data_IF_246306451900
#
_entry.id   IF_246306451900
#
_cell.length_a   1.000
_cell.length_b   1.000
_cell.length_c   1.000
_cell.angle_alpha   90.00
_cell.angle_beta   90.00
_cell.angle_gamma   90.00
#
_symmetry.space_group_name_H-M   'P 1'
#
loop_
_entity.id
_entity.type
_entity.pdbx_description
1 polymer ?
#
# COMPACT_ATOMS: atom_id res chain seq x y z
N UNK A 1 -11.61 -10.52 -8.90
CA UNK A 1 -10.53 -10.21 -9.26
C UNK A 1 -10.05 -9.16 -10.00
N UNK A 2 -9.42 -7.89 -9.74
CA UNK A 2 -8.87 -6.81 -10.26
C UNK A 2 -7.62 -6.41 -9.37
N UNK A 3 -6.74 -5.35 -10.06
CA UNK A 3 -5.86 -5.00 -9.53
C UNK A 3 -5.75 -4.47 -8.17
N UNK A 4 -4.86 -4.48 -7.28
CA UNK A 4 -4.89 -4.28 -5.70
C UNK A 4 -3.41 -3.69 -6.05
N UNK A 5 -2.65 -2.66 -4.96
CA UNK A 5 -1.44 -1.80 -4.84
C UNK A 5 -1.44 -2.07 -3.15
N UNK A 6 -0.37 -3.20 -3.39
CA UNK A 6 0.18 -3.48 -1.83
C UNK A 6 1.28 -2.64 -1.34
N UNK A 7 1.71 -2.03 -0.36
CA UNK A 7 2.55 -1.34 -0.07
C UNK A 7 3.33 -2.54 0.39
N UNK A 8 5.00 -2.29 -0.22
CA UNK A 8 5.82 -3.25 0.43
C UNK A 8 6.31 -2.90 1.21
N UNK A 9 7.01 -3.59 2.20
CA UNK A 9 7.71 -3.01 3.21
C UNK A 9 9.21 -2.05 2.78
N UNK A 10 9.71 -1.83 3.86
CA UNK A 10 10.96 -0.75 3.60
C UNK A 10 12.27 -1.56 4.13
N UNK A 11 12.85 -1.30 3.65
CA UNK A 11 14.30 -2.16 4.58
C UNK A 11 14.52 -1.58 5.60
N UNK A 12 14.85 -2.20 6.33
CA UNK A 12 15.29 -1.74 8.03
C UNK A 12 16.83 -1.10 8.03
N UNK A 13 17.53 -0.17 8.73
CA UNK A 13 18.74 0.86 8.42
C UNK A 13 19.50 -0.31 8.17
N UNK A 14 20.46 -0.18 7.11
CA UNK A 14 21.71 -1.10 6.71
C UNK A 14 21.26 -2.12 5.98
N UNK A 15 20.22 -2.10 5.63
CA UNK A 15 19.59 -3.53 4.84
C UNK A 15 19.28 -2.83 3.39
N UNK A 16 19.47 -1.99 3.28
CA UNK A 16 18.97 -1.45 1.96
C UNK A 16 19.25 -1.92 0.53
N UNK A 17 20.81 -2.62 0.55
CA UNK A 17 21.49 -3.29 -0.87
C UNK A 17 20.64 -4.71 -0.81
N UNK A 18 20.60 -5.21 0.41
CA UNK A 18 20.48 -6.36 0.87
C UNK A 18 19.18 -6.87 0.14
N UNK A 19 18.11 -5.74 0.38
CA UNK A 19 16.84 -5.46 -0.14
C UNK A 19 16.21 -5.51 -1.41
N UNK A 20 17.62 -4.71 -1.73
CA UNK A 20 16.89 -4.45 -3.03
C UNK A 20 17.77 -5.74 -4.10
N UNK A 21 18.99 -5.97 -3.68
CA UNK A 21 19.10 -7.43 -4.14
C UNK A 21 18.23 -8.41 -4.24
N UNK A 22 17.68 -8.51 -3.09
CA UNK A 22 16.51 -9.84 -3.14
C UNK A 22 15.36 -9.47 -3.93
N UNK A 23 15.10 -9.04 -3.82
CA UNK A 23 13.57 -7.88 -4.83
C UNK A 23 14.08 -8.40 -5.84
N UNK A 24 15.47 -7.92 -6.57
CA UNK A 24 15.81 -8.57 -8.16
C UNK A 24 15.69 -10.06 -8.27
N UNK A 25 16.16 -10.72 -7.06
CA UNK A 25 16.25 -11.97 -7.56
C UNK A 25 14.68 -12.16 -7.31
N UNK A 26 13.84 -12.23 -6.54
CA UNK A 26 12.62 -12.54 -6.15
C UNK A 26 11.75 -12.04 -7.72
N UNK A 27 12.13 -11.03 -8.51
CA UNK A 27 11.55 -10.56 -9.74
C UNK A 27 12.21 -11.75 -10.67
N UNK A 28 12.86 -12.48 -10.53
CA UNK A 28 13.64 -13.09 -11.42
C UNK A 28 15.04 -12.48 -12.46
N UNK A 29 15.02 -11.28 -11.95
CA UNK A 29 15.87 -10.51 -12.45
C UNK A 29 17.58 -11.01 -12.92
N UNK A 30 17.69 -11.29 -11.65
CA UNK A 30 19.24 -12.21 -10.78
C UNK A 30 18.84 -13.31 -10.56
N UNK A 31 20.12 -14.21 -10.93
CA UNK A 31 19.69 -15.94 -10.30
C UNK A 31 19.80 -16.09 -8.50
N UNK A 32 19.19 -16.88 -8.59
CA UNK A 32 19.41 -17.18 -7.10
C UNK A 32 20.68 -17.94 -6.53
N UNK A 33 21.63 -17.28 -5.64
CA UNK A 33 22.73 -17.83 -5.31
C UNK A 33 22.97 -18.91 -4.82
N UNK A 34 24.36 -19.37 -4.96
CA UNK A 34 24.77 -20.91 -3.84
C UNK A 34 25.19 -20.21 -2.51
N UNK A 35 24.70 -20.99 -1.81
CA UNK A 35 25.12 -21.20 -0.49
C UNK A 35 26.25 -21.19 -0.10
N UNK A 36 26.91 -20.23 1.00
CA UNK A 36 28.23 -20.38 1.94
C UNK A 36 28.33 -21.73 1.65
N UNK A 37 29.77 -22.01 1.51
CA UNK A 37 30.13 -23.57 1.92
C UNK A 37 29.53 -24.42 1.68
N UNK A 38 28.35 -24.43 0.70
CA UNK A 38 27.56 -25.20 -0.18
C UNK A 38 27.91 -25.42 -1.53
N UNK A 39 27.39 -26.55 -2.63
CA UNK A 39 26.82 -26.66 -3.68
C UNK A 39 25.52 -26.06 -3.79
N UNK A 40 24.81 -26.51 -3.22
CA UNK A 40 23.22 -25.64 -3.05
C UNK A 40 22.65 -24.42 -3.01
N UNK A 41 22.11 -23.94 -3.95
CA UNK A 41 21.11 -22.89 -4.20
C UNK A 41 20.17 -22.71 -3.00
N UNK A 42 20.06 -21.09 -2.35
CA UNK A 42 18.82 -21.24 -2.03
C UNK A 42 17.56 -21.47 -2.53
N UNK A 43 16.79 -21.29 -1.90
CA UNK A 43 15.60 -22.29 -2.09
C UNK A 43 14.72 -20.13 -1.98
N UNK A 44 13.85 -20.25 -3.12
CA UNK A 44 12.94 -19.08 -3.61
C UNK A 44 12.43 -18.73 -1.78
N UNK A 45 11.85 -19.49 -1.25
CA UNK A 45 11.06 -19.57 -0.14
C UNK A 45 11.96 -19.02 1.37
N UNK A 46 13.06 -19.35 1.10
CA UNK A 46 14.25 -19.14 1.97
C UNK A 46 14.84 -17.19 1.60
N UNK A 47 15.05 -16.66 0.51
CA UNK A 47 15.34 -15.70 0.24
C UNK A 47 13.78 -14.56 0.16
N UNK A 48 12.68 -15.07 0.07
CA UNK A 48 11.26 -14.66 0.31
C UNK A 48 11.16 -14.37 1.57
N UNK A 49 11.47 -15.33 2.63
CA UNK A 49 11.50 -14.88 4.41
C UNK A 49 12.44 -14.58 4.50
N UNK A 50 14.10 -14.27 4.28
CA UNK A 50 15.18 -13.10 4.40
C UNK A 50 14.61 -11.69 4.25
N UNK A 51 13.70 -11.56 2.81
CA UNK A 51 13.46 -10.51 2.73
C UNK A 51 12.26 -9.92 3.40
N UNK A 52 11.68 -10.63 4.10
CA UNK A 52 10.33 -10.30 5.47
C UNK A 52 11.05 -9.63 6.17
N UNK A 53 12.24 -10.37 6.89
CA UNK A 53 12.69 -10.38 7.81
C UNK A 53 13.47 -9.28 8.11
N UNK A 54 14.48 -8.62 7.00
CA UNK A 54 14.77 -7.34 6.88
C UNK A 54 14.33 -5.98 6.60
N UNK A 55 12.57 -6.26 6.54
CA UNK A 55 12.49 -5.19 5.90
C UNK A 55 10.91 -4.47 7.12
N UNK A 56 10.00 -3.10 7.09
CA UNK A 56 9.79 -2.97 8.48
C UNK A 56 8.20 -2.84 7.51
N UNK A 57 7.17 -2.87 8.59
CA UNK A 57 5.96 -2.63 7.91
C UNK A 57 5.40 -1.73 7.11
N UNK A 58 4.45 -1.51 6.17
CA UNK A 58 3.59 -0.10 6.30
C UNK A 58 2.74 0.22 7.33
N UNK A 59 2.40 -0.63 7.69
CA UNK A 59 1.45 -0.06 8.91
C UNK A 59 2.18 0.97 10.28
N UNK A 60 4.06 0.80 10.70
CA UNK A 60 4.95 1.41 10.83
C UNK A 60 4.66 3.33 10.51
N UNK A 61 4.52 3.21 9.18
CA UNK A 61 5.36 4.19 8.21
C UNK A 61 3.45 4.94 8.33
N UNK A 62 2.73 4.44 8.77
CA UNK A 62 1.02 5.28 8.36
C UNK A 62 0.92 5.33 10.19
N UNK A 63 1.74 5.12 10.88
CA UNK A 63 1.87 5.06 12.91
C UNK A 63 0.43 4.73 12.61
N UNK A 64 -0.41 3.36 12.74
CA UNK A 64 -1.02 2.86 13.03
C UNK A 64 -0.68 1.91 14.37
N UNK A 65 -1.71 2.22 15.38
CA UNK A 65 -1.24 1.76 16.54
C UNK A 65 -1.61 0.28 17.11
N UNK A 66 -0.83 -0.22 17.48
CA UNK A 66 -0.64 -1.87 17.90
C UNK A 66 -1.08 -2.50 19.15
N UNK A 67 -2.13 -3.29 19.26
CA UNK A 67 -2.53 -3.82 19.81
C UNK A 67 -1.55 -4.68 20.99
N UNK A 68 -1.42 -4.63 22.17
CA UNK A 68 -0.34 -4.82 23.27
C UNK A 68 0.77 -3.46 23.67
N UNK A 69 1.02 -2.75 22.58
CA UNK A 69 1.75 -1.61 22.82
C UNK A 69 0.97 -0.37 23.35
N UNK A 70 -0.32 -0.17 21.92
CA UNK A 70 -0.43 1.56 22.13
C UNK A 70 -1.98 1.09 23.03
N UNK A 71 -2.10 2.29 24.10
CA UNK A 71 -3.56 2.00 24.40
C UNK A 71 -4.75 2.43 23.85
N UNK A 72 -4.86 3.11 22.56
CA UNK A 72 -5.73 3.30 21.67
C UNK A 72 -6.37 2.01 21.12
N UNK A 73 -4.85 1.25 20.67
CA UNK A 73 -5.36 -0.38 19.66
C UNK A 73 -5.90 -1.12 21.08
N UNK A 74 -5.84 -0.96 22.41
CA UNK A 74 -6.34 -1.96 23.02
C UNK A 74 -7.58 -1.81 23.37
N UNK A 75 -7.84 0.04 23.21
CA UNK A 75 -9.21 0.39 23.69
C UNK A 75 -10.37 -0.09 22.53
N UNK A 76 -9.66 -0.03 21.34
CA UNK A 76 -10.13 -0.81 19.63
C UNK A 76 -10.81 -1.99 19.49
N UNK A 77 -10.05 -2.66 20.51
CA UNK A 77 -9.80 -4.42 20.80
C UNK A 77 -11.40 -4.42 22.05
N UNK A 78 -11.37 -3.47 22.82
CA UNK A 78 -12.68 -3.83 23.83
C UNK A 78 -13.63 -3.32 23.25
N UNK A 79 -13.84 -2.40 22.28
CA UNK A 79 -15.24 -1.73 21.75
C UNK A 79 -15.54 -2.96 20.77
N UNK A 80 -14.57 -3.59 19.84
CA UNK A 80 -14.98 -4.88 19.15
C UNK A 80 -15.74 -5.63 20.03
N UNK A 81 -14.89 -6.41 20.89
CA UNK A 81 -15.55 -7.36 21.78
C UNK A 81 -16.95 -6.62 22.33
N UNK A 82 -17.29 -5.57 23.00
CA UNK A 82 -18.57 -5.30 23.50
C UNK A 82 -19.57 -5.08 22.39
N UNK A 83 -19.22 -4.82 20.65
CA UNK A 83 -19.89 -4.98 20.01
C UNK A 83 -20.20 -6.33 19.11
N UNK A 84 -19.53 -7.50 19.78
CA UNK A 84 -19.60 -8.78 19.05
C UNK A 84 -20.65 -9.36 20.23
N UNK A 85 -21.08 -10.61 19.73
CA UNK A 85 -22.26 -11.30 20.71
C UNK A 85 -21.52 -11.99 22.02
N UNK A 86 -20.74 -11.40 22.53
CA UNK A 86 -19.58 -11.93 23.68
C UNK A 86 -19.81 -13.52 23.81
N UNK A 87 -19.60 -14.23 22.50
CA UNK A 87 -19.54 -15.44 22.81
C UNK A 87 -18.39 -15.89 23.27
N UNK A 88 -17.48 -15.46 22.92
CA UNK A 88 -15.65 -15.71 23.61
C UNK A 88 -15.55 -14.73 25.01
N UNK A 89 -14.57 -14.73 25.53
CA UNK A 89 -14.18 -13.84 26.47
C UNK A 89 -12.88 -12.64 25.91
N UNK A 90 -13.04 -11.50 26.72
CA UNK A 90 -12.19 -10.73 26.35
C UNK A 90 -10.92 -10.48 26.38
N UNK A 91 -10.38 -11.69 26.99
CA UNK A 91 -9.25 -12.33 27.51
C UNK A 91 -9.35 -12.76 26.08
N UNK A 92 -9.76 -13.28 25.73
CA UNK A 92 -9.27 -14.25 24.21
C UNK A 92 -8.82 -13.20 22.97
N UNK A 93 -9.48 -12.42 23.26
CA UNK A 93 -9.79 -11.57 22.24
C UNK A 93 -8.27 -10.57 22.17
N UNK A 94 -7.72 -9.81 23.43
CA UNK A 94 -6.89 -9.28 23.59
C UNK A 94 -5.69 -10.69 23.00
N UNK A 95 -5.58 -11.67 23.33
CA UNK A 95 -4.47 -13.24 22.83
C UNK A 95 -4.25 -12.99 21.47
N UNK A 96 -6.13 -12.82 20.66
CA UNK A 96 -5.92 -13.06 19.09
C UNK A 96 -5.69 -11.99 18.00
N UNK A 97 -5.71 -10.50 19.13
CA UNK A 97 -5.08 -9.22 18.69
C UNK A 97 -3.77 -8.90 18.69
N UNK A 98 -3.02 -9.79 19.91
CA UNK A 98 -1.99 -9.26 20.48
C UNK A 98 -1.12 -8.99 19.29
N UNK A 99 -0.55 -7.47 18.67
CA UNK A 99 0.49 -7.61 17.63
C UNK A 99 0.17 -6.93 16.40
N UNK A 100 -1.14 -7.19 16.50
CA UNK A 100 -2.16 -7.06 15.62
C UNK A 100 -2.55 -4.99 15.25
N UNK A 101 -1.88 -4.45 14.01
CA UNK A 101 -1.71 -3.17 14.13
C UNK A 101 -3.15 -2.26 13.49
N UNK A 102 -4.03 -1.44 14.15
CA UNK A 102 -5.38 -1.03 14.12
C UNK A 102 -5.30 0.20 13.06
N UNK A 103 -5.00 -0.61 11.73
CA UNK A 103 -5.26 0.85 10.65
C UNK A 103 -6.25 1.83 10.76
N UNK A 104 -7.32 1.33 10.88
CA UNK A 104 -8.36 2.85 10.89
C UNK A 104 -8.03 3.64 12.42
N UNK A 105 -7.04 3.85 13.14
CA UNK A 105 -6.67 3.92 13.99
C UNK A 105 -5.29 5.18 13.68
N UNK A 106 -4.62 4.62 11.83
CA UNK A 106 -3.47 5.55 11.59
C UNK A 106 -3.60 7.15 11.78
N UNK A 107 -2.79 7.62 11.78
CA UNK A 107 -2.21 9.09 11.64
C UNK A 107 -2.34 9.44 10.08
N UNK A 108 -1.38 8.98 9.29
CA UNK A 108 -0.56 9.37 8.02
C UNK A 108 -2.35 8.88 7.29
N UNK A 109 -3.26 9.74 7.06
CA UNK A 109 -4.18 9.51 6.04
C UNK A 109 -3.99 9.15 4.43
N UNK A 110 -2.72 9.65 4.44
CA UNK A 110 -2.29 9.66 2.60
C UNK A 110 -1.58 8.15 2.68
N UNK A 111 -1.30 7.54 3.73
CA UNK A 111 -1.19 5.93 3.24
C UNK A 111 -2.46 5.21 3.78
N UNK A 112 -3.30 5.70 3.65
CA UNK A 112 -5.09 4.79 4.03
C UNK A 112 -5.58 5.68 3.30
N UNK A 113 -5.63 4.84 1.91
CA UNK A 113 -6.47 5.48 0.30
C UNK A 113 -8.08 5.09 0.75
N UNK A 114 -9.12 6.23 0.70
CA UNK A 114 -10.43 5.79 0.25
C UNK A 114 -10.86 4.64 -0.69
N UNK A 115 -10.35 4.75 -2.00
CA UNK A 115 -10.33 3.69 -2.99
C UNK A 115 -9.34 2.80 -2.09
N UNK A 116 -9.90 1.66 -1.42
CA UNK A 116 -9.87 0.16 -0.62
C UNK A 116 -9.89 -0.87 -1.24
N UNK A 117 -9.14 -2.01 -1.20
CA UNK A 117 -9.55 -3.22 -1.83
C UNK A 117 -10.38 -3.71 -0.70
N UNK A 118 -11.68 -4.38 -0.47
CA UNK A 118 -11.79 -5.31 -0.09
C UNK A 118 -12.07 -6.77 0.37
N UNK A 119 -10.26 -6.92 -0.13
CA UNK A 119 -9.86 -8.52 0.17
C UNK A 119 -8.75 -8.21 1.08
N UNK A 120 -8.49 -7.03 1.02
CA UNK A 120 -6.89 -6.86 1.71
C UNK A 120 -7.22 -6.01 2.88
N UNK A 121 -5.93 -5.72 3.28
CA UNK A 121 -5.95 -4.65 4.62
C UNK A 121 -6.02 -2.97 4.14
N UNK A 122 -6.70 -1.98 4.78
CA UNK A 122 -7.38 -0.80 4.48
C UNK A 122 -6.23 -0.12 4.05
N UNK A 123 -4.93 -0.22 4.44
CA UNK A 123 -3.76 0.73 3.54
C UNK A 123 -3.59 0.17 2.01
N UNK A 124 -4.27 -0.71 1.65
CA UNK A 124 -4.08 -1.26 0.44
C UNK A 124 -5.16 -0.34 -1.08
N UNK A 125 -4.46 -0.10 -2.25
CA UNK A 125 -4.85 1.28 -2.89
C UNK A 125 -5.66 0.00 -3.86
N UNK A 126 -7.27 -0.06 -4.20
CA UNK A 126 -7.73 -0.37 -5.14
C UNK A 126 -7.21 -0.16 -6.52
N UNK A 127 -6.41 -0.67 -7.11
CA UNK A 127 -5.82 -0.03 -8.53
C UNK A 127 -6.89 -0.16 -9.22
N UNK A 128 -7.86 -1.21 -9.44
CA UNK A 128 -8.83 -1.17 -10.31
C UNK A 128 -9.42 0.06 -10.94
N UNK A 129 -9.66 0.50 -9.63
CA UNK A 129 -10.39 2.08 -10.01
C UNK A 129 -9.53 3.14 -10.57
N UNK A 130 -8.11 2.91 -10.76
CA UNK A 130 -7.73 3.75 -11.85
C UNK A 130 -7.41 2.96 -12.74
N UNK A 131 -7.70 1.73 -13.20
CA UNK A 131 -7.49 1.25 -14.54
C UNK A 131 -9.02 0.89 -15.30
N UNK A 132 -9.78 0.86 -14.61
CA UNK A 132 -11.13 0.75 -14.87
C UNK A 132 -11.47 2.26 -15.62
N UNK A 133 -11.43 3.14 -14.92
CA UNK A 133 -11.83 4.45 -14.76
C UNK A 133 -11.08 5.17 -15.98
N UNK A 134 -9.70 5.45 -15.86
CA UNK A 134 -8.59 6.44 -16.22
C UNK A 134 -7.52 6.00 -16.81
N UNK A 135 -7.94 4.52 -17.68
CA UNK A 135 -7.02 4.11 -18.64
C UNK A 135 -6.41 5.57 -19.83
N UNK A 136 -7.41 5.79 -20.55
CA UNK A 136 -7.81 6.80 -21.61
C UNK A 136 -6.90 8.27 -21.11
N UNK A 137 -6.99 8.16 -19.85
CA UNK A 137 -6.73 9.47 -19.43
C UNK A 137 -5.53 9.56 -19.04
N UNK A 138 -4.45 8.60 -18.79
CA UNK A 138 -3.16 8.59 -18.09
C UNK A 138 -2.08 8.17 -19.39
N UNK A 139 -2.63 7.24 -20.55
CA UNK A 139 -2.09 6.71 -21.14
C UNK A 139 -1.04 5.09 -21.35
N UNK A 140 -0.88 4.79 -22.25
CA UNK A 140 -0.68 3.48 -22.46
C UNK A 140 0.50 3.77 -21.28
N UNK A 141 1.32 4.05 -21.31
CA UNK A 141 2.99 3.64 -20.24
C UNK A 141 2.67 3.95 -18.69
N UNK A 142 1.69 4.97 -18.75
CA UNK A 142 1.23 4.97 -17.12
C UNK A 142 0.10 3.89 -16.66
N UNK A 143 -0.79 3.57 -17.66
CA UNK A 143 -1.33 2.23 -17.62
C UNK A 143 -0.57 0.98 -17.16
N UNK A 144 0.57 0.75 -18.11
CA UNK A 144 1.08 -0.33 -18.02
C UNK A 144 2.32 -0.67 -17.15
N UNK A 145 2.40 0.70 -16.29
CA UNK A 145 3.48 0.77 -14.90
C UNK A 145 2.14 0.26 -13.39
N UNK A 146 0.95 0.24 -14.03
CA UNK A 146 -0.51 -0.09 -12.74
C UNK A 146 0.11 -1.46 -12.52
N UNK A 147 0.11 -2.42 -13.82
CA UNK A 147 0.46 -3.53 -13.68
C UNK A 147 1.89 -4.05 -13.03
N UNK A 148 2.84 -3.27 -12.61
CA UNK A 148 3.68 -4.01 -12.14
C UNK A 148 4.45 -3.08 -10.63
N UNK A 149 5.10 -4.84 -9.97
CA UNK A 149 5.71 -4.36 -8.69
C UNK A 149 6.50 -3.17 -8.86
N UNK A 150 7.13 -1.98 -8.08
CA UNK A 150 7.45 -1.41 -8.32
C UNK A 150 8.57 -0.72 -7.00
N UNK A 151 9.77 -0.40 -7.16
CA UNK A 151 10.61 0.20 -6.08
C UNK A 151 10.07 1.32 -5.31
N UNK A 152 10.54 1.80 -4.69
CA UNK A 152 10.29 2.97 -3.70
C UNK A 152 10.71 4.22 -4.86
N UNK A 153 11.58 4.15 -5.41
CA UNK A 153 12.35 5.62 -6.42
C UNK A 153 10.82 5.69 -7.54
N UNK A 154 10.56 4.21 -7.74
CA UNK A 154 9.72 3.98 -9.07
C UNK A 154 8.39 4.48 -8.68
N UNK A 155 7.74 4.03 -7.51
CA UNK A 155 7.10 4.14 -6.62
C UNK A 155 6.54 5.51 -7.07
N UNK A 156 7.13 6.83 -5.91
CA UNK A 156 7.74 7.94 -6.11
C UNK A 156 7.07 8.48 -7.53
N UNK A 157 8.19 8.51 -8.79
CA UNK A 157 7.68 8.62 -9.35
C UNK A 157 6.65 8.72 -10.16
N UNK A 158 6.34 7.44 -10.50
CA UNK A 158 4.80 7.14 -10.81
C UNK A 158 3.40 7.85 -10.04
N UNK A 159 3.71 8.13 -9.15
CA UNK A 159 2.75 8.98 -8.16
C UNK A 159 3.07 10.33 -8.70
N UNK A 160 3.61 10.92 -8.60
CA UNK A 160 4.52 12.24 -8.97
C UNK A 160 3.71 12.19 -10.91
N UNK A 161 3.90 11.29 -11.51
CA UNK A 161 3.72 11.40 -12.98
C UNK A 161 2.17 11.39 -13.16
N UNK A 162 1.53 10.83 -12.13
CA UNK A 162 -0.32 11.01 -12.00
C UNK A 162 -0.65 12.09 -11.60
N UNK A 163 0.21 12.38 -10.59
CA UNK A 163 -0.27 14.07 -9.90
C UNK A 163 -0.38 14.69 -11.08
N UNK A 164 1.15 14.95 -11.79
CA UNK A 164 1.05 16.10 -13.29
C UNK A 164 -0.28 15.53 -14.25
N UNK A 165 -0.98 14.60 -14.32
CA UNK A 165 -1.88 14.17 -15.42
C UNK A 165 -3.21 14.85 -14.66
N UNK A 166 -3.26 14.61 -12.86
CA UNK A 166 -4.53 14.93 -12.08
C UNK A 166 -4.45 16.72 -12.29
N UNK A 167 -3.63 17.44 -12.24
CA UNK A 167 -3.37 18.73 -12.02
C UNK A 167 -3.74 19.30 -13.75
N UNK A 168 -3.35 18.61 -14.58
CA UNK A 168 -3.62 19.18 -15.69
C UNK A 168 -5.29 19.41 -16.12
N UNK A 169 -5.52 17.93 -15.44
CA UNK A 169 -6.97 17.32 -15.75
C UNK A 169 -8.38 18.16 -14.78
N UNK A 170 -7.55 18.32 -13.65
CA UNK A 170 -8.45 19.54 -12.78
C UNK A 170 -8.47 21.09 -13.20
N UNK A 171 -7.10 21.47 -13.92
CA UNK A 171 -7.38 22.86 -14.18
C UNK A 171 -8.09 22.87 -15.37
N UNK A 172 -7.96 21.79 -16.35
CA UNK A 172 -8.64 22.14 -17.58
C UNK A 172 -10.78 22.28 -17.30
N UNK A 173 -10.61 21.28 -16.44
CA UNK A 173 -12.26 20.68 -16.07
C UNK A 173 -12.71 21.82 -14.77
N UNK A 174 -11.87 22.71 -14.18
CA UNK A 174 -12.33 23.43 -13.00
C UNK A 174 -12.50 22.70 -11.75
N UNK A 175 -11.56 21.78 -11.62
CA UNK A 175 -12.00 20.55 -10.84
C UNK A 175 -10.43 20.64 -9.38
N UNK A 176 -9.69 22.02 -9.39
CA UNK A 176 -8.49 21.97 -8.80
C UNK A 176 -9.39 21.60 -7.19
N UNK A 177 -10.10 21.62 -6.54
CA UNK A 177 -10.77 22.16 -5.23
C UNK A 177 -10.68 20.61 -4.87
N UNK A 178 -10.69 19.42 -5.60
CA UNK A 178 -10.60 18.02 -5.21
C UNK A 178 -9.15 17.67 -4.84
N UNK A 179 -8.44 18.39 -5.46
CA UNK A 179 -6.72 18.37 -5.22
C UNK A 179 -6.70 17.72 -3.25
N UNK A 180 -7.54 18.40 -2.30
CA UNK A 180 -7.00 18.31 -0.95
C UNK A 180 -8.35 17.36 -0.43
N UNK A 181 -9.43 17.25 -1.08
CA UNK A 181 -10.16 16.65 -1.04
C UNK A 181 -10.04 14.72 -0.80
N UNK A 182 -10.36 14.25 0.56
CA UNK A 182 -10.10 12.47 0.38
C UNK A 182 -11.11 12.18 0.07
N UNK A 183 -12.42 12.21 0.86
CA UNK A 183 -13.78 11.64 0.31
C UNK A 183 -14.04 12.08 -1.02
N UNK A 184 -14.36 10.69 -2.42
CA UNK A 184 -14.86 11.03 -3.26
C UNK A 184 -15.78 11.99 -3.14
N UNK A 185 -15.83 12.80 -4.57
CA UNK A 185 -16.89 13.91 -4.77
C UNK A 185 -18.05 13.23 -4.89
N UNK A 186 -19.56 13.65 -4.62
CA UNK A 186 -20.69 13.52 -4.65
C UNK A 186 -21.55 13.65 -6.24
N UNK A 187 -20.29 12.72 -6.68
CA UNK A 187 -20.43 12.54 -8.14
C UNK A 187 -20.54 10.65 -8.78
N UNK A 188 -21.56 10.41 -9.53
CA UNK A 188 -21.00 9.08 -10.10
C UNK A 188 -19.35 8.45 -10.61
N UNK A 189 -19.76 7.36 -10.29
CA UNK A 189 -18.13 6.54 -10.52
C UNK A 189 -17.75 6.69 -12.30
N UNK A 190 -16.95 7.02 -12.63
CA UNK A 190 -16.35 7.22 -14.14
C UNK A 190 -16.76 8.81 -14.24
N UNK A 191 -17.59 9.12 -13.97
CA UNK A 191 -17.59 10.63 -14.43
C UNK A 191 -16.25 11.72 -13.73
N UNK A 192 -15.87 12.84 -14.14
CA UNK A 192 -14.71 13.51 -14.90
C UNK A 192 -13.99 13.86 -13.29
N UNK A 193 -15.62 14.06 -12.49
CA UNK A 193 -15.14 14.47 -11.00
C UNK A 193 -14.26 13.23 -10.62
N UNK A 194 -14.96 12.21 -10.83
CA UNK A 194 -14.72 10.79 -9.89
C UNK A 194 -13.24 10.93 -10.46
N UNK A 195 -13.49 10.30 -11.60
CA UNK A 195 -11.68 10.26 -12.37
C UNK A 195 -10.75 10.97 -11.75
N UNK A 196 -10.78 12.66 -11.69
CA UNK A 196 -9.92 13.29 -10.92
C UNK A 196 -9.70 13.27 -10.00
N UNK A 197 -10.64 12.44 -9.15
CA UNK A 197 -10.65 12.51 -7.37
C UNK A 197 -9.61 11.28 -7.30
N UNK A 198 -9.76 10.25 -8.12
CA UNK A 198 -8.88 8.73 -8.42
C UNK A 198 -7.84 9.39 -8.51
N UNK A 199 -7.32 9.90 -9.45
CA UNK A 199 -5.79 10.52 -9.71
C UNK A 199 -5.38 10.58 -8.60
N UNK A 200 -5.92 11.70 -8.14
CA UNK A 200 -4.83 12.18 -6.40
C UNK A 200 -5.18 11.56 -5.79
N UNK A 201 -5.90 11.00 -5.62
CA UNK A 201 -5.96 10.01 -4.60
C UNK A 201 -4.79 8.41 -4.24
N UNK A 202 -4.70 8.40 -5.66
CA UNK A 202 -4.01 7.22 -6.03
C UNK A 202 -2.17 8.06 -5.68
N UNK A 203 -2.04 9.16 -6.69
CA UNK A 203 -0.94 9.88 -6.55
C UNK A 203 -0.64 10.13 -5.30
N UNK A 204 -1.06 10.63 -4.26
CA UNK A 204 -0.94 10.89 -2.74
C UNK A 204 -0.74 9.45 -1.91
N UNK A 205 -1.71 8.32 -2.48
CA UNK A 205 -1.22 7.10 -1.66
C UNK A 205 0.65 7.12 -2.37
N UNK A 206 1.01 6.67 -3.79
CA UNK A 206 2.60 6.25 -4.18
C UNK A 206 2.98 7.34 -3.67
N UNK A 207 2.77 8.59 -4.02
CA UNK A 207 3.90 9.41 -3.58
C UNK A 207 4.15 9.21 -1.57
N UNK A 208 3.00 9.16 -0.93
CA UNK A 208 3.58 8.91 0.22
C UNK A 208 4.73 7.51 0.89
N UNK A 209 4.16 6.82 0.48
CA UNK A 209 4.61 5.28 0.07
C UNK A 209 5.93 5.57 -0.40
N UNK A 210 6.17 5.89 -1.52
CA UNK A 210 7.76 6.30 -2.18
C UNK A 210 8.59 7.23 -1.36
N UNK A 211 8.27 7.89 -0.66
CA UNK A 211 8.65 9.00 -0.46
C UNK A 211 9.48 8.46 1.27
N UNK A 212 8.56 7.79 1.73
CA UNK A 212 8.92 7.02 3.39
C UNK A 212 9.54 5.53 2.86
N UNK A 213 10.09 5.47 1.40
CA UNK A 213 10.76 3.97 1.52
C UNK A 213 10.04 2.82 1.32
N UNK A 214 9.06 2.98 0.68
CA UNK A 214 7.95 1.53 0.10
C UNK A 214 7.70 1.23 -1.18
N UNK A 215 8.16 0.41 -2.09
CA UNK A 215 7.34 0.19 -3.42
C UNK A 215 5.90 -0.21 -2.93
N UNK A 216 5.35 -0.73 -4.34
CA UNK A 216 4.66 -1.10 -3.91
C UNK A 216 4.48 -2.76 -4.54
N UNK A 217 3.31 -3.65 -4.17
CA UNK A 217 3.18 -4.91 -5.09
C UNK A 217 2.13 -4.86 -6.24
N UNK A 218 2.00 -4.59 -7.24
CA UNK A 218 0.62 -5.00 -8.16
C UNK A 218 0.22 -6.07 -8.11
N UNK A 219 -0.75 -6.56 -7.54
CA UNK A 219 -1.71 -8.48 -6.81
C UNK A 219 -3.10 -7.91 -8.05
N UNK A 220 -3.01 -8.80 -9.03
CA UNK A 220 -3.92 -8.57 -10.19
C UNK A 220 -5.06 -9.96 -9.95
#
# INVERSE_FOLDING_TARGET
>A
MGLDWRPLGKPKPGYKDRFDQLLRILQGIDPIPVKPDSKKRFTREELKQEWFDIQLPSYETIHAPMVGRDPEADAWVKAQYEESDKSDSLDYWYRHYQGYYVIELAKETDGVPVYISEAQDENVFRGKFLTTFCEELIGKELYEKAWKTLTADETLRYGEELLEVAEQLATRHNLTHLKDQHMPPDAEVGTMPSKVHILYSAARWLIFYGKNGHGFEADA
#
